data_IF_140896114948
#
_entry.id   IF_140896114948
#
_cell.length_a   1.000
_cell.length_b   1.000
_cell.length_c   1.000
_cell.angle_alpha   90.00
_cell.angle_beta   90.00
_cell.angle_gamma   90.00
#
_symmetry.space_group_name_H-M   'P 1'
#
loop_
_entity.id
_entity.type
_entity.pdbx_description
1 polymer ?
#
# COMPACT_ATOMS: atom_id res chain seq x y z
N UNK A 1 61.00 6.03 18.37
CA UNK A 1 60.45 5.09 17.93
C UNK A 1 58.49 4.73 18.80
N UNK A 2 57.61 5.57 18.02
CA UNK A 2 56.36 5.31 18.60
C UNK A 2 55.53 4.47 18.03
N UNK A 3 55.49 3.83 18.47
CA UNK A 3 54.57 2.70 18.41
C UNK A 3 52.58 3.66 18.39
N UNK A 4 52.61 3.75 18.00
CA UNK A 4 51.14 4.03 17.68
C UNK A 4 50.51 2.68 17.41
N UNK A 5 49.52 2.89 19.03
CA UNK A 5 48.68 1.75 19.51
C UNK A 5 47.20 2.07 18.74
N UNK A 6 47.08 1.30 17.28
CA UNK A 6 45.73 1.30 16.86
C UNK A 6 44.48 1.07 17.44
N UNK A 7 43.84 1.92 18.30
CA UNK A 7 42.41 1.46 18.41
C UNK A 7 41.42 1.15 17.41
N UNK A 8 41.19 -0.34 17.91
CA UNK A 8 40.10 -0.91 16.73
C UNK A 8 38.99 -0.27 17.39
N UNK A 9 38.03 0.96 16.52
CA UNK A 9 36.77 0.94 17.12
C UNK A 9 35.64 -0.09 16.78
N UNK A 10 34.66 -0.60 17.50
CA UNK A 10 33.79 -1.37 17.35
C UNK A 10 32.94 -1.06 15.95
N UNK A 11 32.90 -1.03 14.60
CA UNK A 11 31.92 -0.40 14.29
C UNK A 11 30.75 -1.75 14.94
N UNK A 12 29.39 -1.64 15.73
CA UNK A 12 28.44 -1.83 15.70
C UNK A 12 27.99 -1.94 14.63
N UNK A 13 27.40 -2.55 13.49
CA UNK A 13 26.45 -2.51 12.73
C UNK A 13 25.31 -3.18 13.27
N UNK A 14 24.52 -1.90 13.53
CA UNK A 14 23.58 -2.35 13.84
C UNK A 14 22.68 -2.99 13.20
N UNK A 15 22.26 -4.21 13.35
CA UNK A 15 21.37 -5.07 12.30
C UNK A 15 19.90 -4.28 12.81
N UNK A 16 19.57 -3.85 11.37
CA UNK A 16 18.35 -3.27 10.88
C UNK A 16 17.17 -4.08 11.05
N UNK A 17 16.16 -4.38 11.41
CA UNK A 17 15.16 -5.40 11.58
C UNK A 17 15.26 -5.81 9.60
N UNK A 18 15.82 -6.90 9.18
CA UNK A 18 15.44 -6.96 7.89
C UNK A 18 13.90 -7.01 7.24
N UNK A 19 13.70 -5.99 6.73
CA UNK A 19 12.24 -5.61 6.38
C UNK A 19 12.04 -6.62 4.61
N UNK A 20 11.42 -7.59 5.63
CA UNK A 20 11.32 -9.01 4.34
C UNK A 20 10.08 -8.86 3.23
N UNK A 21 10.74 -8.10 2.08
CA UNK A 21 9.85 -7.54 1.16
C UNK A 21 8.90 -8.65 0.62
N UNK A 22 8.24 -8.72 0.55
CA UNK A 22 6.67 -9.49 0.16
C UNK A 22 5.77 -9.31 -1.01
N UNK A 23 6.23 -9.41 -2.18
CA UNK A 23 5.37 -9.92 -3.58
C UNK A 23 4.93 -10.47 -3.43
N UNK A 24 3.39 -10.35 -3.68
CA UNK A 24 2.03 -10.87 -4.61
C UNK A 24 1.24 -10.80 -4.90
N UNK A 25 0.68 -11.35 -6.00
CA UNK A 25 -0.34 -10.95 -7.07
C UNK A 25 -1.41 -11.33 -7.10
N UNK A 26 -2.77 -11.10 -7.15
CA UNK A 26 -4.09 -11.27 -6.98
C UNK A 26 -4.69 -11.58 -8.53
N UNK A 27 -5.05 -13.13 -8.82
CA UNK A 27 -5.56 -13.35 -9.95
C UNK A 27 -6.82 -14.24 -9.73
N UNK A 28 -7.81 -13.81 -10.93
CA UNK A 28 -9.32 -14.30 -10.51
C UNK A 28 -10.26 -13.84 -11.44
N UNK A 29 -11.73 -14.62 -11.34
CA UNK A 29 -13.10 -13.58 -12.39
C UNK A 29 -12.76 -12.10 -12.31
N UNK A 30 -13.28 -11.55 -13.39
CA UNK A 30 -14.05 -10.68 -13.39
C UNK A 30 -15.03 -10.27 -11.89
N UNK A 31 -15.28 -9.52 -11.37
CA UNK A 31 -16.36 -9.33 -10.42
C UNK A 31 -15.53 -10.58 -8.77
N UNK A 32 -14.46 -10.87 -8.79
CA UNK A 32 -14.06 -12.24 -7.80
C UNK A 32 -13.57 -11.07 -6.69
N UNK A 33 -13.70 -9.04 -6.71
CA UNK A 33 -12.91 -8.82 -5.74
C UNK A 33 -11.28 -8.20 -5.49
N UNK A 34 -10.69 -8.81 -6.56
CA UNK A 34 -9.56 -8.85 -6.56
C UNK A 34 -8.86 -7.41 -6.43
N UNK A 35 -9.17 -6.07 -6.94
CA UNK A 35 -8.80 -4.76 -6.77
C UNK A 35 -9.73 -4.11 -5.07
N UNK A 36 -10.76 -4.94 -4.53
CA UNK A 36 -11.22 -4.68 -3.52
C UNK A 36 -10.29 -5.22 -2.19
N UNK A 37 -9.48 -6.44 -2.60
CA UNK A 37 -8.89 -6.61 -1.74
C UNK A 37 -7.40 -6.46 -1.44
N UNK A 38 -7.04 -5.62 -2.92
CA UNK A 38 -5.45 -5.20 -2.48
C UNK A 38 -5.94 -3.29 -1.93
N UNK A 39 -6.81 -2.96 -1.99
CA UNK A 39 -7.45 -1.47 -1.44
C UNK A 39 -7.79 -2.28 -0.31
N UNK A 40 -8.25 -3.21 0.60
CA UNK A 40 -8.31 -3.52 1.58
C UNK A 40 -6.77 -3.81 2.51
N UNK A 41 -6.12 -4.22 2.28
CA UNK A 41 -4.82 -4.37 2.27
C UNK A 41 -4.08 -3.23 2.60
N UNK A 42 -4.21 -2.08 1.45
CA UNK A 42 -3.41 -1.09 1.74
C UNK A 42 -3.76 -0.28 2.83
N UNK A 43 -5.77 -0.12 2.89
CA UNK A 43 -5.85 0.45 4.02
C UNK A 43 -6.08 -0.11 5.22
N UNK A 44 -5.53 -1.85 5.56
CA UNK A 44 -5.29 -1.95 6.69
C UNK A 44 -3.52 -1.90 7.02
N UNK A 45 -3.26 -1.33 5.84
CA UNK A 45 -1.54 -1.36 6.10
C UNK A 45 -1.34 -0.08 6.57
N UNK A 46 -2.26 1.25 6.70
CA UNK A 46 -2.42 2.26 6.28
C UNK A 46 -1.30 3.06 5.77
N UNK A 47 -0.69 2.46 4.40
CA UNK A 47 0.23 3.02 3.33
C UNK A 47 -0.71 3.64 2.03
N UNK A 48 -2.03 4.09 2.66
CA UNK A 48 -2.91 5.63 1.72
C UNK A 48 -2.63 6.55 2.81
N UNK A 49 -1.86 7.64 1.52
CA UNK A 49 -2.29 9.15 2.02
C UNK A 49 -3.67 9.33 2.51
N UNK A 50 -3.79 10.66 3.48
CA UNK A 50 -4.87 11.05 3.87
C UNK A 50 -5.53 11.63 2.85
N UNK A 51 -5.46 12.51 2.25
CA UNK A 51 -6.01 13.06 1.17
C UNK A 51 -6.63 12.16 -0.02
N UNK A 52 -6.16 10.65 -0.16
CA UNK A 52 -6.74 9.74 -1.06
C UNK A 52 -7.90 9.49 -0.23
N UNK A 53 -7.88 8.91 1.22
CA UNK A 53 -8.67 8.18 1.92
C UNK A 53 -10.24 9.57 1.94
N UNK A 54 -9.74 10.64 2.15
CA UNK A 54 -10.64 11.72 2.34
C UNK A 54 -11.56 11.83 1.02
N UNK A 55 -10.80 11.60 -0.03
CA UNK A 55 -11.43 11.62 -1.00
C UNK A 55 -12.40 10.30 -1.67
N UNK A 56 -11.91 9.24 -1.21
CA UNK A 56 -13.04 8.12 -0.61
C UNK A 56 -14.01 8.59 -0.07
N UNK A 57 -14.41 9.23 0.97
CA UNK A 57 -14.51 8.78 1.86
C UNK A 57 -15.76 9.71 0.98
N UNK A 58 -15.62 11.21 0.32
CA UNK A 58 -16.46 11.94 0.00
C UNK A 58 -17.15 11.44 -1.39
N UNK A 59 -16.51 10.48 -2.25
CA UNK A 59 -17.57 9.94 -2.99
C UNK A 59 -17.90 8.54 -2.41
N UNK A 60 -18.34 7.96 -1.27
CA UNK A 60 -18.66 7.12 -0.71
C UNK A 60 -20.19 7.69 -0.33
N UNK A 61 -20.23 9.49 0.21
CA UNK A 61 -21.43 10.03 0.49
C UNK A 61 -22.10 10.77 -0.63
N UNK A 62 -21.53 10.53 -1.50
CA UNK A 62 -21.98 11.19 -3.15
C UNK A 62 -22.83 10.17 -3.48
N UNK A 63 -22.63 8.88 -3.45
CA UNK A 63 -22.73 7.30 -4.29
C UNK A 63 -23.92 6.74 -3.51
N UNK A 64 -24.13 7.65 -1.71
CA UNK A 64 -25.45 7.21 -1.08
C UNK A 64 -25.39 5.89 -0.15
N UNK A 65 -24.05 4.94 -0.29
CA UNK A 65 -24.12 3.90 0.25
C UNK A 65 -23.27 3.80 1.75
N UNK A 66 -22.81 4.46 1.99
CA UNK A 66 -21.75 4.95 2.94
C UNK A 66 -20.51 4.30 3.72
N UNK A 67 -19.92 2.89 1.87
CA UNK A 67 -19.30 2.26 2.06
C UNK A 67 -18.59 2.72 1.35
N UNK A 68 -17.10 2.78 1.85
CA UNK A 68 -15.94 3.32 0.96
C UNK A 68 -15.91 2.28 -0.01
N UNK A 69 -15.63 2.56 -1.47
CA UNK A 69 -15.44 1.31 -2.57
C UNK A 69 -13.78 1.69 -2.71
N UNK A 70 -13.02 0.63 -1.81
CA UNK A 70 -11.49 0.50 -1.50
C UNK A 70 -11.38 0.00 -3.32
N UNK A 71 -11.76 -0.81 -4.40
CA UNK A 71 -11.18 -0.86 -5.48
C UNK A 71 -10.90 0.26 -5.98
N UNK A 72 -11.59 1.28 -6.05
CA UNK A 72 -11.11 2.67 -6.46
C UNK A 72 -9.82 3.56 -6.07
N UNK A 73 -8.83 2.79 -5.27
CA UNK A 73 -8.21 2.70 -4.87
C UNK A 73 -6.76 2.77 -6.06
N UNK A 74 -7.24 1.23 -6.28
CA UNK A 74 -6.27 0.67 -7.81
C UNK A 74 -6.79 0.52 -8.91
N UNK A 75 -8.18 1.15 -9.22
CA UNK A 75 -8.60 1.84 -10.17
C UNK A 75 -8.10 3.39 -10.94
N UNK A 76 -6.93 3.06 -11.52
CA UNK A 76 -6.51 4.54 -11.84
C UNK A 76 -6.97 5.30 -12.68
N UNK A 77 -7.67 4.77 -13.57
CA UNK A 77 -8.41 5.08 -14.80
C UNK A 77 -10.27 5.28 -14.48
N UNK A 78 -10.78 7.08 -15.43
CA UNK A 78 -11.75 7.02 -15.04
C UNK A 78 -12.76 5.97 -16.04
N UNK A 79 -12.58 5.34 -16.48
CA UNK A 79 -13.48 4.41 -17.72
C UNK A 79 -13.35 2.54 -16.63
N UNK A 80 -12.11 2.50 -15.91
CA UNK A 80 -12.05 1.54 -15.35
C UNK A 80 -13.26 1.72 -13.70
N UNK A 81 -13.37 2.74 -13.21
CA UNK A 81 -14.43 3.32 -12.57
C UNK A 81 -15.25 2.88 -12.87
N UNK A 82 -16.03 3.47 -14.16
CA UNK A 82 -16.82 3.32 -14.65
C UNK A 82 -17.28 2.09 -15.09
N UNK A 83 -16.39 1.07 -15.24
CA UNK A 83 -17.14 0.10 -16.00
C UNK A 83 -16.88 -1.17 -14.53
N UNK A 84 -15.76 -1.37 -13.60
CA UNK A 84 -15.50 -2.24 -12.85
C UNK A 84 -14.67 -2.61 -13.01
N UNK A 85 -13.90 -2.42 -13.77
CA UNK A 85 -13.05 -3.61 -13.96
C UNK A 85 -11.48 -2.67 -14.04
N UNK A 86 -10.64 -3.43 -13.98
CA UNK A 86 -9.29 -2.93 -13.84
C UNK A 86 -8.32 -3.47 -14.79
N UNK A 87 -7.97 -2.57 -16.18
CA UNK A 87 -6.96 -2.58 -17.23
C UNK A 87 -5.80 -2.78 -16.68
#
# INVERSE_FOLDING_TARGET
>A
MSVSTEFLSPSASSAQPAVDLLRFNTCGSVDDGKSTLIGRLLYDSKSIMEDQLEALERSADLTGGGQINLANLTDGLRAEREQGITI
#
